data_IF_806874065066
#
_entry.id   IF_806874065066
#
_cell.length_a   1.000
_cell.length_b   1.000
_cell.length_c   1.000
_cell.angle_alpha   90.00
_cell.angle_beta   90.00
_cell.angle_gamma   90.00
#
_symmetry.space_group_name_H-M   'P 1'
#
loop_
_entity.id
_entity.type
_entity.pdbx_description
1 polymer ?
#
# COMPACT_ATOMS: atom_id res chain seq x y z
N UNK A 1 -9.98 -38.39 -27.97
CA UNK A 1 -10.70 -37.35 -27.39
C UNK A 1 -10.16 -37.52 -26.19
N UNK A 2 -9.28 -36.82 -25.86
CA UNK A 2 -9.18 -35.08 -26.17
C UNK A 2 -8.69 -35.06 -24.03
N UNK A 3 -8.07 -35.41 -23.69
CA UNK A 3 -7.53 -34.57 -22.30
C UNK A 3 -7.23 -32.94 -22.85
N UNK A 4 -7.59 -32.15 -21.68
CA UNK A 4 -7.52 -30.88 -21.59
C UNK A 4 -7.81 -30.47 -19.87
N UNK A 5 -6.68 -30.49 -19.59
CA UNK A 5 -6.75 -30.06 -17.71
C UNK A 5 -6.50 -28.70 -18.51
N UNK A 6 -7.67 -27.74 -17.37
CA UNK A 6 -7.62 -26.74 -16.63
C UNK A 6 -7.63 -26.50 -15.71
N UNK A 7 -6.70 -26.40 -15.22
CA UNK A 7 -5.72 -26.19 -13.79
C UNK A 7 -5.44 -24.58 -13.67
N UNK A 8 -6.52 -24.29 -13.73
CA UNK A 8 -6.51 -22.85 -13.21
C UNK A 8 -6.75 -22.86 -11.92
N UNK A 9 -5.38 -22.33 -11.18
CA UNK A 9 -5.25 -22.33 -9.90
C UNK A 9 -6.40 -21.31 -9.23
N UNK A 10 -7.24 -21.42 -8.76
CA UNK A 10 -7.68 -20.88 -7.67
C UNK A 10 -6.95 -20.59 -6.62
N UNK A 11 -5.75 -19.25 -6.63
CA UNK A 11 -5.18 -19.06 -6.35
C UNK A 11 -5.67 -17.31 -5.77
N UNK A 12 -6.93 -17.05 -5.44
CA UNK A 12 -6.85 -15.51 -5.20
C UNK A 12 -8.09 -15.58 -4.03
N UNK A 13 -7.67 -16.96 -3.21
CA UNK A 13 -8.93 -16.65 -1.63
C UNK A 13 -7.96 -15.36 -1.15
N UNK A 14 -7.30 -14.82 -1.92
CA UNK A 14 -7.22 -13.50 -0.89
C UNK A 14 -8.72 -12.64 -0.37
N UNK A 15 -8.35 -12.80 0.58
CA UNK A 15 -10.51 -12.20 1.18
C UNK A 15 -10.35 -10.24 0.51
N UNK A 16 -10.94 -10.67 -0.43
CA UNK A 16 -11.80 -9.39 -1.33
C UNK A 16 -11.32 -8.41 -0.38
N UNK A 17 -10.27 -7.45 -0.14
CA UNK A 17 -10.62 -5.82 0.52
C UNK A 17 -11.64 -5.40 0.05
N UNK A 18 -12.65 -5.10 0.69
CA UNK A 18 -13.87 -4.56 0.17
C UNK A 18 -14.00 -3.10 -0.58
N UNK A 19 -12.91 -2.81 -0.42
CA UNK A 19 -12.42 -1.31 -1.37
C UNK A 19 -10.78 -1.17 -1.08
N UNK A 20 -9.99 -1.81 -2.24
CA UNK A 20 -8.84 -0.88 -2.42
C UNK A 20 -8.64 -0.16 -3.67
N UNK A 21 -7.70 0.96 -3.45
CA UNK A 21 -7.23 2.33 -4.29
C UNK A 21 -6.00 1.84 -5.20
N UNK A 22 -5.96 1.43 -6.21
CA UNK A 22 -4.72 1.73 -7.20
C UNK A 22 -4.64 2.78 -7.81
N UNK A 23 -3.31 3.19 -7.73
CA UNK A 23 -2.63 4.15 -8.22
C UNK A 23 -1.12 4.15 -8.97
N UNK A 24 -1.02 4.29 -10.24
CA UNK A 24 0.48 4.04 -11.08
C UNK A 24 0.76 5.46 -11.42
N UNK A 25 2.01 5.60 -10.65
CA UNK A 25 2.74 6.97 -11.02
C UNK A 25 3.83 6.45 -11.32
N UNK A 26 4.89 7.28 -12.89
CA UNK A 26 6.00 7.36 -13.27
C UNK A 26 6.32 5.59 -12.94
N UNK A 27 6.28 4.22 -12.94
CA UNK A 27 6.40 3.33 -13.38
C UNK A 27 6.14 2.47 -12.15
N UNK A 28 5.84 2.98 -11.08
CA UNK A 28 5.28 2.64 -9.76
C UNK A 28 4.09 2.49 -9.61
N UNK A 29 3.41 1.39 -9.10
CA UNK A 29 2.42 1.14 -8.62
C UNK A 29 1.89 0.70 -7.50
N UNK A 30 0.92 1.63 -6.66
CA UNK A 30 0.50 1.46 -5.12
C UNK A 30 -1.12 1.14 -5.30
N UNK A 31 -0.95 0.18 -4.31
CA UNK A 31 -2.13 -0.34 -3.98
C UNK A 31 -2.79 -0.39 -2.77
N UNK A 32 -3.54 0.42 -2.33
CA UNK A 32 -3.88 0.48 -0.86
C UNK A 32 -5.16 -0.11 -0.60
N UNK A 33 -5.17 -0.62 0.78
CA UNK A 33 -6.05 -1.85 1.13
C UNK A 33 -6.25 -1.50 2.61
N UNK A 34 -7.56 -1.65 3.26
CA UNK A 34 -8.05 -1.79 4.41
C UNK A 34 -8.08 -2.73 5.42
N UNK A 35 -7.21 -3.06 5.81
CA UNK A 35 -7.24 -4.18 6.40
C UNK A 35 -7.78 -4.04 8.34
N UNK A 36 -9.05 -4.32 8.41
CA UNK A 36 -9.63 -4.22 10.00
C UNK A 36 -9.87 -5.77 10.94
N UNK A 37 -9.50 -6.96 9.69
CA UNK A 37 -10.07 -8.03 10.48
C UNK A 37 -8.70 -8.91 11.01
N UNK A 38 -7.24 -8.25 10.25
CA UNK A 38 -5.77 -9.13 10.66
C UNK A 38 -5.51 -8.92 11.69
N UNK A 39 -5.53 -7.32 12.06
CA UNK A 39 -5.24 -6.77 13.03
C UNK A 39 -6.07 -6.34 14.26
N UNK A 40 -5.66 -6.02 16.02
CA UNK A 40 -6.37 -5.37 16.77
C UNK A 40 -6.53 -3.97 16.81
N UNK A 41 -5.91 -3.41 15.71
CA UNK A 41 -6.45 -2.59 15.36
C UNK A 41 -6.13 -2.00 13.77
N UNK A 42 -6.96 -1.55 13.44
CA UNK A 42 -7.34 -1.02 12.11
C UNK A 42 -6.09 -0.93 11.39
N UNK A 43 -5.43 -1.22 10.33
CA UNK A 43 -4.30 -1.03 9.45
C UNK A 43 -4.93 -0.90 8.18
N UNK A 44 -3.82 0.29 7.44
CA UNK A 44 -4.03 0.49 6.42
C UNK A 44 -2.63 -0.55 5.48
N UNK A 45 -2.66 -1.27 4.18
CA UNK A 45 -1.72 -1.56 3.79
C UNK A 45 -1.78 -1.07 2.35
N UNK A 46 -0.10 -1.00 2.33
CA UNK A 46 0.40 -0.34 1.15
C UNK A 46 1.20 -1.63 -0.11
N UNK A 47 0.48 -2.32 -1.02
CA UNK A 47 1.15 -2.77 -1.72
C UNK A 47 1.97 -2.22 -2.42
N UNK A 48 3.57 -2.26 -2.99
CA UNK A 48 4.27 -1.08 -4.02
C UNK A 48 4.70 -1.82 -4.79
N UNK A 49 4.18 -1.54 -6.26
CA UNK A 49 4.97 -2.67 -7.20
C UNK A 49 6.12 -1.94 -8.05
N UNK A 50 7.28 -2.11 -7.99
CA UNK A 50 7.64 -1.73 -8.82
C UNK A 50 7.63 -2.40 -10.68
N UNK A 51 7.85 -1.26 -11.57
CA UNK A 51 7.08 -1.58 -13.03
C UNK A 51 8.93 -1.29 -13.73
N UNK A 52 9.64 -1.20 -12.97
CA UNK A 52 11.11 -0.83 -13.66
C UNK A 52 11.99 -1.89 -13.86
N UNK A 53 12.55 -2.04 -14.74
CA UNK A 53 13.71 -3.13 -14.74
C UNK A 53 14.65 -3.05 -13.94
N UNK A 54 15.33 -1.93 -13.41
CA UNK A 54 16.00 -0.91 -12.41
C UNK A 54 15.61 -0.87 -11.47
N UNK A 55 16.23 -1.04 -9.97
CA UNK A 55 16.01 -0.47 -8.61
C UNK A 55 15.40 0.95 -8.98
N UNK A 56 14.76 1.24 -8.41
CA UNK A 56 13.72 2.47 -7.72
C UNK A 56 13.73 2.96 -6.41
N UNK A 57 14.11 4.16 -5.99
CA UNK A 57 13.35 4.64 -4.57
C UNK A 57 12.37 4.86 -5.09
N UNK A 58 11.48 4.85 -4.41
CA UNK A 58 9.47 5.59 -3.95
C UNK A 58 9.78 6.07 -2.66
N UNK A 59 9.36 7.44 -2.70
CA UNK A 59 8.30 7.94 -1.40
C UNK A 59 6.89 8.17 -2.33
N UNK A 60 6.24 7.76 -0.90
CA UNK A 60 4.71 7.62 -1.09
C UNK A 60 4.37 8.53 0.20
N UNK A 61 3.32 9.71 0.30
CA UNK A 61 2.83 10.30 0.98
C UNK A 61 1.21 9.85 1.58
N UNK A 62 1.01 9.95 2.29
CA UNK A 62 -0.12 9.55 2.82
C UNK A 62 -1.05 10.53 3.99
N UNK A 63 -2.04 10.73 3.42
CA UNK A 63 -2.77 12.03 4.62
C UNK A 63 -3.93 11.54 5.52
N UNK A 64 -3.46 11.33 6.93
CA UNK A 64 -3.82 10.03 7.94
C UNK A 64 -5.02 12.32 8.16
N UNK A 65 -6.46 11.28 7.79
CA UNK A 65 -7.64 12.77 8.37
C UNK A 65 -7.46 13.02 9.96
N UNK A 66 -7.86 14.48 9.89
CA UNK A 66 -7.84 14.70 11.95
C UNK A 66 -8.59 14.02 12.45
N UNK A 67 -9.86 13.37 11.74
CA UNK A 67 -10.36 12.27 12.56
C UNK A 67 -10.15 11.08 13.14
N UNK A 68 -8.76 10.83 12.51
CA UNK A 68 -8.40 9.14 12.57
C UNK A 68 -6.91 9.50 13.40
N UNK A 69 -6.81 8.89 14.56
CA UNK A 69 -5.52 9.01 15.33
C UNK A 69 -4.38 7.69 14.60
N UNK A 70 -3.37 8.28 14.54
CA UNK A 70 -2.24 7.47 14.11
C UNK A 70 -1.74 6.36 15.59
N UNK A 71 -1.89 5.44 15.14
CA UNK A 71 -1.99 4.21 16.86
C UNK A 71 -0.36 3.99 16.43
N UNK A 72 0.54 3.34 15.12
CA UNK A 72 1.88 2.41 15.27
C UNK A 72 1.89 2.92 13.67
N UNK A 73 3.18 2.81 13.40
CA UNK A 73 3.77 3.16 12.42
C UNK A 73 4.24 2.10 11.75
N UNK A 74 3.61 0.59 11.93
CA UNK A 74 3.51 -0.92 11.67
C UNK A 74 6.01 -1.27 11.06
N UNK A 75 4.95 -1.86 10.19
CA UNK A 75 6.23 -2.42 10.30
C UNK A 75 7.23 -1.73 8.74
N UNK A 76 6.95 -0.49 8.59
CA UNK A 76 7.00 0.20 7.52
C UNK A 76 8.65 1.55 7.79
N UNK A 77 9.17 2.11 6.81
CA UNK A 77 10.03 3.21 6.98
C UNK A 77 9.05 4.61 7.23
N UNK A 78 8.22 4.34 8.10
CA UNK A 78 7.48 5.95 8.37
C UNK A 78 7.65 6.92 8.43
N UNK A 79 7.43 7.85 8.09
CA UNK A 79 8.10 9.34 8.68
C UNK A 79 6.81 10.48 8.90
N UNK A 80 7.18 11.33 10.24
CA UNK A 80 5.70 12.06 9.74
C UNK A 80 6.10 13.32 9.14
N UNK A 81 5.82 13.66 8.24
CA UNK A 81 5.63 14.75 7.26
C UNK A 81 5.16 15.83 8.14
N UNK A 82 4.35 16.38 8.81
CA UNK A 82 3.85 17.18 9.52
C UNK A 82 2.37 17.73 8.87
N UNK A 83 1.26 18.35 9.29
CA UNK A 83 -0.07 18.21 8.81
C UNK A 83 -1.08 17.39 8.96
N UNK A 84 -0.70 16.58 9.84
CA UNK A 84 -1.31 15.12 9.70
C UNK A 84 -1.14 14.25 8.76
N UNK A 85 -0.03 14.54 7.55
CA UNK A 85 0.69 13.55 6.58
C UNK A 85 1.88 12.83 6.93
N UNK A 86 2.07 11.66 6.70
CA UNK A 86 3.29 10.61 7.03
C UNK A 86 3.59 10.13 5.59
N UNK A 87 4.88 9.78 5.39
CA UNK A 87 5.35 9.73 4.46
C UNK A 87 6.29 8.31 4.10
N UNK A 88 6.35 7.49 3.59
CA UNK A 88 6.98 5.93 3.35
C UNK A 88 8.20 6.45 2.72
N UNK A 89 9.12 5.89 2.56
CA UNK A 89 10.28 5.64 1.66
C UNK A 89 10.99 4.34 1.46
N UNK A 90 10.41 3.61 0.42
CA UNK A 90 11.42 2.53 0.37
C UNK A 90 12.06 2.51 -1.01
N UNK A 91 12.99 1.20 -1.00
CA UNK A 91 14.17 0.67 -2.05
C UNK A 91 13.19 -0.43 -2.81
N UNK A 92 13.18 -0.36 -3.77
CA UNK A 92 12.72 -1.80 -4.46
C UNK A 92 13.34 -1.97 -5.70
N UNK A 93 14.06 -2.91 -6.08
CA UNK A 93 14.16 -4.10 -7.17
C UNK A 93 13.92 -3.85 -8.11
N UNK A 94 14.17 -4.43 -9.20
CA UNK A 94 13.57 -4.52 -10.75
C UNK A 94 12.12 -5.55 -10.54
N UNK A 95 10.86 -5.30 -10.73
CA UNK A 95 10.11 -5.98 -10.86
C UNK A 95 9.88 -6.35 -9.20
N UNK A 96 10.24 -5.90 -8.04
CA UNK A 96 9.55 -6.05 -6.96
C UNK A 96 8.15 -5.60 -6.37
N UNK A 97 7.51 -6.27 -5.42
CA UNK A 97 6.61 -5.90 -4.62
C UNK A 97 7.17 -5.67 -3.60
N UNK A 98 6.20 -4.54 -2.81
CA UNK A 98 6.93 -4.53 -1.39
C UNK A 98 5.85 -3.83 -0.71
N UNK A 99 5.45 -4.47 0.63
CA UNK A 99 4.17 -4.35 1.43
C UNK A 99 4.50 -3.72 2.66
N UNK A 100 3.81 -2.51 2.73
CA UNK A 100 4.27 -1.77 3.73
C UNK A 100 2.97 -1.65 4.50
N UNK A 101 2.31 -1.07 6.09
CA UNK A 101 1.78 -0.86 7.18
C UNK A 101 1.54 0.28 7.69
N UNK A 102 0.70 0.81 7.93
CA UNK A 102 0.65 1.68 9.71
C UNK A 102 -0.74 1.22 9.76
N UNK A 103 -0.71 1.40 10.86
CA UNK A 103 -1.88 1.13 12.14
C UNK A 103 -2.64 2.61 12.68
N UNK A 104 -3.88 2.50 12.53
CA UNK A 104 -4.70 3.69 13.02
C UNK A 104 -5.61 3.15 14.03
N UNK A 105 -5.97 4.03 15.45
CA UNK A 105 -7.10 4.09 15.94
C UNK A 105 -8.03 5.26 15.47
N UNK A 106 -9.10 4.53 14.94
CA UNK A 106 -10.83 4.92 14.13
C UNK A 106 -11.34 3.68 14.35
N UNK A 107 -12.61 4.16 14.91
CA UNK A 107 -13.89 3.35 14.11
C UNK A 107 -13.98 3.60 13.31
N UNK A 108 -14.69 2.06 12.30
CA UNK A 108 -15.60 1.76 11.24
C UNK A 108 -15.73 2.37 10.28
N UNK A 109 -16.67 3.55 10.83
CA UNK A 109 -17.09 4.78 10.20
C UNK A 109 -16.31 5.88 9.98
N UNK A 110 -15.19 5.94 10.64
CA UNK A 110 -14.09 7.01 10.39
C UNK A 110 -12.96 6.57 9.40
N UNK A 111 -13.03 5.03 8.73
CA UNK A 111 -11.77 4.41 8.11
C UNK A 111 -12.34 5.01 6.92
N UNK A 112 -13.61 5.17 6.25
CA UNK A 112 -14.39 6.10 5.01
C UNK A 112 -13.33 6.91 4.68
N UNK A 113 -12.66 7.76 5.81
CA UNK A 113 -11.84 8.98 5.34
C UNK A 113 -10.32 8.83 4.84
N UNK A 114 -10.01 7.05 5.02
CA UNK A 114 -8.83 6.68 5.09
C UNK A 114 -8.89 6.29 3.31
N UNK A 115 -10.40 6.10 2.96
CA UNK A 115 -9.85 5.85 1.22
C UNK A 115 -9.51 7.05 0.26
N UNK A 116 -8.97 8.16 0.80
CA UNK A 116 -8.20 8.93 -0.05
C UNK A 116 -7.06 8.05 -0.85
N UNK A 117 -6.60 8.26 -2.14
CA UNK A 117 -5.79 7.84 -3.17
C UNK A 117 -4.34 7.75 -2.47
N UNK A 118 -3.58 6.95 -2.60
CA UNK A 118 -2.00 7.24 -2.12
C UNK A 118 -1.39 8.68 -3.00
N UNK A 119 -0.41 9.28 -2.16
CA UNK A 119 0.26 9.98 -3.46
C UNK A 119 1.34 9.92 -3.45
N UNK A 120 1.78 9.63 -4.73
CA UNK A 120 3.23 8.90 -5.18
C UNK A 120 4.20 10.70 -4.77
N UNK A 121 5.16 11.10 -4.21
CA UNK A 121 6.17 12.43 -4.36
C UNK A 121 6.92 12.02 -5.26
N UNK A 122 7.39 11.19 -5.05
CA UNK A 122 8.92 10.69 -6.24
C UNK A 122 9.03 9.53 -6.25
N UNK A 123 9.81 9.10 -7.49
CA UNK A 123 10.17 7.98 -8.03
C UNK A 123 11.95 8.50 -8.86
N UNK A 124 13.25 7.58 -8.17
CA UNK A 124 14.08 8.09 -8.08
C UNK A 124 14.58 6.96 -8.71
N UNK A 125 14.66 6.27 -9.91
CA UNK A 125 15.07 5.14 -10.36
C UNK A 125 16.67 5.52 -9.77
N UNK A 126 17.78 4.07 -9.23
CA UNK A 126 19.00 3.86 -9.03
C UNK A 126 19.97 3.69 -10.41
N UNK A 127 19.43 4.96 -11.08
CA UNK A 127 20.76 4.69 -12.28
C UNK A 127 21.97 5.15 -11.99
N UNK A 128 22.76 4.19 -12.34
CA UNK A 128 24.33 4.02 -12.14
C UNK A 128 25.17 5.00 -13.26
#
# INVERSE_FOLDING_TARGET
>A
MGVTSDSGSDLTDAAEPSVSITVVVAGVRVEKSLVTDAFPEPAVALSVDSLHDEPVTVRIEETVPASVALADRGSGDWEAVGGGRIAWTGRLDADEERVTTYCVDADPGELADLHAPPTVDSVRPETG
#
